data_IF_495141728608
#
_entry.id   IF_495141728608
#
_cell.length_a   1.000
_cell.length_b   1.000
_cell.length_c   1.000
_cell.angle_alpha   90.00
_cell.angle_beta   90.00
_cell.angle_gamma   90.00
#
_symmetry.space_group_name_H-M   'P 1'
#
loop_
_entity.id
_entity.type
_entity.pdbx_description
1 polymer ?
#
# COMPACT_ATOMS: atom_id res chain seq x y z
N UNK A 1 16.93 1.01 13.62
CA UNK A 1 17.58 -0.01 12.78
C UNK A 1 16.59 -0.84 12.84
N UNK A 2 16.20 -1.84 11.75
CA UNK A 2 15.02 -2.77 11.27
C UNK A 2 15.25 -3.69 12.29
N UNK A 3 13.92 -4.68 12.37
CA UNK A 3 14.22 -5.92 12.87
C UNK A 3 14.54 -7.10 11.73
N UNK A 4 15.22 -7.03 10.21
CA UNK A 4 16.15 -7.69 9.91
C UNK A 4 16.40 -6.79 8.47
N UNK A 5 17.01 -7.23 8.09
CA UNK A 5 17.34 -6.84 6.34
C UNK A 5 17.35 -7.89 4.90
N UNK A 6 17.09 -7.87 4.06
CA UNK A 6 16.42 -8.39 2.86
C UNK A 6 14.73 -8.61 3.06
N UNK A 7 14.17 -9.75 2.42
CA UNK A 7 13.33 -10.12 2.06
C UNK A 7 12.21 -11.13 3.07
N UNK A 8 11.08 -10.87 3.27
CA UNK A 8 10.56 -12.31 4.02
C UNK A 8 8.96 -12.36 3.44
N UNK A 9 8.43 -13.48 3.42
CA UNK A 9 7.34 -14.07 2.78
C UNK A 9 6.48 -14.47 3.66
N UNK A 10 5.00 -14.10 3.89
CA UNK A 10 4.03 -14.38 5.01
C UNK A 10 3.45 -14.94 3.72
N UNK A 11 2.64 -16.25 4.38
CA UNK A 11 1.32 -16.51 3.20
C UNK A 11 0.83 -16.73 4.47
N UNK A 12 -0.67 -17.19 3.82
CA UNK A 12 -1.76 -17.37 4.73
C UNK A 12 -2.55 -16.54 5.74
N UNK A 13 -2.45 -15.11 5.31
CA UNK A 13 -3.00 -13.82 6.20
C UNK A 13 -4.32 -13.88 6.29
N UNK A 14 -4.73 -14.15 7.50
CA UNK A 14 -6.32 -14.43 8.05
C UNK A 14 -7.09 -12.91 7.46
N UNK A 15 -8.18 -12.83 6.72
CA UNK A 15 -9.15 -12.06 6.43
C UNK A 15 -9.35 -11.36 7.96
N UNK A 16 -9.46 -12.30 8.52
CA UNK A 16 -10.28 -11.21 9.71
C UNK A 16 -9.13 -10.27 10.32
N UNK A 17 -7.82 -10.28 10.01
CA UNK A 17 -6.69 -9.18 10.63
C UNK A 17 -6.83 -7.94 9.82
N UNK A 18 -7.56 -7.98 8.58
CA UNK A 18 -7.26 -6.70 7.23
C UNK A 18 -8.60 -6.32 7.06
N UNK A 19 -9.94 -6.92 6.86
CA UNK A 19 -10.97 -6.96 7.06
C UNK A 19 -11.31 -5.29 7.17
N UNK A 20 -11.30 -5.22 8.38
CA UNK A 20 -11.90 -4.01 8.91
C UNK A 20 -10.69 -2.48 8.55
N UNK A 21 -10.44 -2.59 7.89
CA UNK A 21 -9.57 -1.66 7.08
C UNK A 21 -10.02 -1.67 5.50
N UNK A 22 -10.88 -2.42 5.19
CA UNK A 22 -11.86 -2.13 3.84
C UNK A 22 -12.14 -0.88 3.44
N UNK A 23 -11.90 -0.44 2.57
CA UNK A 23 -13.10 0.93 2.24
C UNK A 23 -14.70 0.58 1.87
N UNK A 24 -15.28 0.67 2.22
CA UNK A 24 -16.72 0.27 2.14
C UNK A 24 -16.83 1.30 1.11
N UNK A 25 -16.75 2.35 1.19
CA UNK A 25 -17.15 3.82 0.18
C UNK A 25 -16.18 3.39 -1.41
N UNK A 26 -15.03 3.03 -1.32
CA UNK A 26 -14.50 2.54 -2.77
C UNK A 26 -15.14 1.52 -3.10
N UNK A 27 -15.31 0.60 -2.21
CA UNK A 27 -16.53 -1.05 -2.68
C UNK A 27 -17.44 -0.40 -3.29
N UNK A 28 -18.72 -0.11 -2.54
CA UNK A 28 -19.85 -0.09 -2.71
C UNK A 28 -19.92 1.24 -3.64
N UNK A 29 -19.29 2.83 -3.75
CA UNK A 29 -19.82 3.15 -5.06
C UNK A 29 -18.83 2.94 -5.96
N UNK A 30 -16.90 2.93 -6.10
CA UNK A 30 -16.29 2.96 -6.67
C UNK A 30 -16.29 1.61 -7.63
N UNK A 31 -16.41 0.47 -6.74
CA UNK A 31 -16.49 -0.54 -7.62
C UNK A 31 -17.50 -1.40 -8.04
N UNK A 32 -18.73 -1.08 -7.18
CA UNK A 32 -19.94 -1.73 -7.32
C UNK A 32 -21.03 -0.96 -7.75
N UNK A 33 -20.75 0.39 -8.15
CA UNK A 33 -21.40 1.28 -8.54
C UNK A 33 -22.72 1.91 -7.98
N UNK A 34 -23.21 1.57 -6.34
CA UNK A 34 -24.27 1.97 -5.86
C UNK A 34 -23.96 3.03 -5.47
N UNK A 35 -25.22 3.88 -6.19
CA UNK A 35 -25.23 5.28 -6.58
C UNK A 35 -26.55 5.72 -5.73
N UNK A 36 -26.60 6.54 -4.86
CA UNK A 36 -28.66 7.00 -4.89
C UNK A 36 -28.75 7.54 -6.05
N UNK A 37 -30.52 8.10 -5.82
CA UNK A 37 -31.16 8.43 -6.41
C UNK A 37 -30.75 10.21 -6.49
N UNK A 38 -30.84 11.02 -7.65
CA UNK A 38 -30.42 12.31 -7.90
C UNK A 38 -31.97 12.27 -8.31
N UNK A 39 -32.13 13.45 -7.00
CA UNK A 39 -33.13 14.74 -6.87
C UNK A 39 -34.53 13.99 -6.26
N UNK A 40 -34.46 12.88 -5.34
CA UNK A 40 -35.09 12.66 -4.09
C UNK A 40 -36.13 11.50 -4.15
N UNK A 41 -36.55 10.56 -6.03
CA UNK A 41 -37.53 10.04 -6.04
C UNK A 41 -36.31 8.45 -6.30
N UNK A 42 -36.29 7.73 -4.97
CA UNK A 42 -35.41 6.45 -4.35
C UNK A 42 -34.61 6.49 -3.98
N UNK A 43 -33.88 5.32 -3.49
CA UNK A 43 -33.29 5.32 -2.40
C UNK A 43 -32.20 6.21 -2.18
N UNK A 44 -31.50 6.40 -1.08
CA UNK A 44 -30.51 7.56 -0.82
C UNK A 44 -29.33 6.23 -1.09
N UNK A 45 -27.98 7.10 -1.22
CA UNK A 45 -26.32 6.13 -0.82
C UNK A 45 -26.78 5.26 0.33
N UNK A 46 -27.20 5.99 1.67
CA UNK A 46 -27.02 5.21 2.63
C UNK A 46 -28.03 4.59 2.80
N UNK A 47 -29.19 4.67 2.67
CA UNK A 47 -29.99 3.47 2.71
C UNK A 47 -29.46 2.06 1.60
N UNK A 48 -28.81 2.10 0.24
CA UNK A 48 -28.29 1.48 -0.59
C UNK A 48 -27.07 0.78 0.08
N UNK A 49 -26.25 1.23 1.01
CA UNK A 49 -25.05 0.90 1.66
C UNK A 49 -25.71 -0.42 2.90
N UNK A 50 -26.96 0.23 3.67
CA UNK A 50 -27.29 -0.50 4.47
C UNK A 50 -28.72 -1.70 4.03
N UNK A 51 -29.11 -1.76 2.86
CA UNK A 51 -29.97 -2.67 2.11
C UNK A 51 -29.36 -3.76 1.21
N UNK A 52 -28.15 -3.10 0.22
CA UNK A 52 -27.75 -4.17 -0.05
C UNK A 52 -25.80 -4.51 -0.17
N UNK A 53 -25.14 -3.14 -0.15
CA UNK A 53 -24.10 -2.82 -0.35
C UNK A 53 -23.39 -3.99 1.01
N UNK A 54 -24.06 -3.60 2.36
CA UNK A 54 -23.57 -4.32 3.71
C UNK A 54 -23.97 -6.21 3.50
N UNK A 55 -25.24 -5.68 3.20
CA UNK A 55 -25.88 -7.70 2.54
C UNK A 55 -24.50 -8.35 2.09
N UNK A 56 -24.40 -7.33 1.01
CA UNK A 56 -23.43 -8.39 -0.07
C UNK A 56 -22.18 -8.79 0.10
N UNK A 57 -21.87 -7.84 0.72
CA UNK A 57 -20.38 -7.90 1.37
C UNK A 57 -20.24 -8.84 2.32
N UNK A 58 -21.22 -9.09 3.28
CA UNK A 58 -21.28 -9.83 4.31
C UNK A 58 -21.54 -11.51 3.38
N UNK A 59 -22.31 -11.71 2.85
CA UNK A 59 -22.53 -13.04 1.45
C UNK A 59 -21.15 -12.90 0.79
N UNK A 60 -20.26 -12.75 0.29
CA UNK A 60 -19.30 -12.56 -0.21
C UNK A 60 -17.93 -12.66 0.55
N UNK A 61 -17.27 -12.30 1.54
CA UNK A 61 -16.78 -12.78 2.13
C UNK A 61 -16.43 -13.77 3.48
N UNK A 62 -18.39 -14.57 3.76
CA UNK A 62 -18.83 -15.88 4.17
C UNK A 62 -18.42 -16.75 3.08
N UNK A 63 -18.66 -16.61 1.94
CA UNK A 63 -18.86 -17.59 0.92
C UNK A 63 -17.77 -17.70 0.74
N UNK A 64 -16.75 -16.69 0.04
CA UNK A 64 -15.02 -16.98 -0.17
C UNK A 64 -14.08 -17.33 1.05
N UNK A 65 -14.68 -16.92 1.90
CA UNK A 65 -13.90 -17.59 3.49
C UNK A 65 -14.75 -19.27 3.84
N UNK A 66 -15.65 -19.82 3.28
CA UNK A 66 -15.96 -21.17 3.55
C UNK A 66 -15.40 -21.92 2.51
N UNK A 67 -15.16 -22.04 1.10
CA UNK A 67 -14.59 -22.02 -0.14
C UNK A 67 -13.29 -22.36 0.03
N UNK A 68 -12.60 -21.71 0.99
CA UNK A 68 -10.87 -21.34 1.18
C UNK A 68 -10.47 -20.44 0.13
N UNK A 69 -11.28 -19.77 0.08
CA UNK A 69 -10.24 -18.65 -1.41
C UNK A 69 -9.85 -17.76 -1.08
N UNK A 70 -10.40 -17.19 0.76
CA UNK A 70 -9.19 -16.29 0.88
C UNK A 70 -8.29 -16.62 2.00
N UNK A 71 -7.80 -17.79 2.20
CA UNK A 71 -6.49 -18.21 2.64
C UNK A 71 -5.25 -18.14 2.08
N UNK A 72 -5.77 -17.74 1.05
CA UNK A 72 -4.24 -17.55 0.09
C UNK A 72 -3.37 -16.14 0.16
N UNK A 73 -4.27 -15.46 0.79
CA UNK A 73 -3.42 -13.53 0.63
C UNK A 73 -1.92 -14.50 1.60
N UNK A 74 -1.05 -13.43 0.54
CA UNK A 74 -0.19 -13.37 0.57
C UNK A 74 0.67 -12.08 0.92
N UNK A 75 1.95 -11.80 2.42
CA UNK A 75 2.82 -10.58 1.88
C UNK A 75 4.30 -11.18 1.62
N UNK A 76 5.14 -10.36 0.61
CA UNK A 76 6.48 -10.28 0.30
C UNK A 76 6.71 -8.73 0.91
N UNK A 77 8.09 -9.00 1.86
CA UNK A 77 8.20 -7.54 2.60
C UNK A 77 9.71 -7.61 3.33
N UNK A 78 10.14 -6.82 3.13
CA UNK A 78 11.63 -6.35 3.33
C UNK A 78 11.84 -5.06 3.68
N UNK A 79 13.57 -4.69 3.99
CA UNK A 79 13.73 -4.12 5.07
C UNK A 79 15.14 -3.29 4.11
N UNK A 80 15.49 -2.76 3.40
CA UNK A 80 16.79 -2.39 2.79
C UNK A 80 17.46 -0.97 2.66
N UNK A 81 18.31 -1.06 3.05
CA UNK A 81 19.41 -0.03 3.12
C UNK A 81 19.73 1.21 1.98
N UNK A 82 19.27 2.31 2.21
CA UNK A 82 19.35 3.00 1.03
C UNK A 82 20.18 4.60 1.39
N UNK A 83 20.48 5.27 0.28
CA UNK A 83 20.89 6.81 -0.08
C UNK A 83 20.36 7.49 -0.89
N UNK A 84 20.33 8.78 -0.93
CA UNK A 84 19.96 9.46 -2.08
C UNK A 84 21.64 10.05 -3.17
N UNK A 85 20.99 10.36 -4.28
CA UNK A 85 21.53 11.11 -4.76
C UNK A 85 21.37 11.91 -6.17
N UNK A 86 21.28 13.07 -5.97
CA UNK A 86 20.00 14.01 -6.74
C UNK A 86 18.08 13.13 -7.04
N UNK A 87 17.67 13.10 -7.89
CA UNK A 87 16.51 12.38 -7.68
C UNK A 87 16.69 10.94 -7.92
N UNK A 88 17.61 10.86 -7.15
CA UNK A 88 17.70 8.74 -7.68
C UNK A 88 18.17 8.50 -6.39
N UNK A 89 17.29 7.45 -5.57
CA UNK A 89 17.52 6.87 -4.34
C UNK A 89 17.84 5.41 -5.16
N UNK A 90 19.29 5.16 -4.31
CA UNK A 90 20.14 3.87 -4.17
C UNK A 90 19.78 2.75 -3.37
N UNK A 91 19.36 1.91 -3.87
CA UNK A 91 19.52 0.33 -2.86
C UNK A 91 20.91 0.00 -2.52
N UNK A 92 21.48 -0.26 -1.44
CA UNK A 92 22.75 -0.65 -0.99
C UNK A 92 22.93 -2.34 -0.77
N UNK A 93 23.71 -3.03 -1.25
CA UNK A 93 23.91 -4.42 -0.78
C UNK A 93 23.94 -4.33 0.74
N UNK A 94 24.58 -3.37 1.43
CA UNK A 94 24.69 -3.42 2.86
C UNK A 94 24.57 -2.20 3.93
N UNK A 95 23.81 -2.44 4.85
CA UNK A 95 24.09 -1.07 5.53
C UNK A 95 25.32 -0.02 6.10
N UNK A 96 26.16 -0.08 5.06
CA UNK A 96 26.70 1.02 5.16
C UNK A 96 26.97 1.82 4.01
N UNK A 97 27.79 3.40 4.19
CA UNK A 97 27.40 4.43 2.79
C UNK A 97 28.56 3.71 1.50
N UNK A 98 29.68 2.99 1.87
CA UNK A 98 30.12 2.58 0.84
C UNK A 98 29.68 1.43 0.25
N UNK A 99 28.79 0.60 0.40
CA UNK A 99 28.38 -0.52 0.01
C UNK A 99 27.94 -0.51 -1.53
N UNK A 100 28.14 -1.44 -2.17
CA UNK A 100 27.56 -1.39 -3.63
C UNK A 100 26.13 -1.26 -3.86
N UNK A 101 26.03 -0.81 -4.88
CA UNK A 101 24.63 -0.42 -5.25
C UNK A 101 23.86 -1.32 -5.84
N UNK A 102 22.78 -1.63 -5.25
CA UNK A 102 22.31 -2.97 -5.71
C UNK A 102 21.27 -2.91 -6.86
N UNK A 103 20.50 -1.42 -6.67
CA UNK A 103 19.05 -1.28 -7.51
C UNK A 103 19.27 0.40 -7.26
N UNK A 104 18.89 1.12 -8.21
CA UNK A 104 18.55 2.57 -8.65
C UNK A 104 17.08 2.35 -8.72
N UNK A 105 16.06 3.49 -8.41
CA UNK A 105 15.18 4.42 -8.71
C UNK A 105 15.03 6.16 -8.81
N UNK A 106 14.97 6.47 -9.98
CA UNK A 106 15.08 7.77 -10.35
C UNK A 106 13.58 8.25 -10.46
N UNK A 107 13.36 9.14 -9.92
CA UNK A 107 12.11 9.67 -9.91
C UNK A 107 11.75 10.93 -10.14
N UNK A 108 11.00 11.23 -10.82
CA UNK A 108 10.47 12.67 -11.69
C UNK A 108 10.29 13.81 -10.54
N UNK A 109 10.66 14.88 -10.25
CA UNK A 109 10.63 15.89 -9.56
C UNK A 109 9.34 16.70 -10.02
N UNK A 110 9.08 16.80 -8.77
CA UNK A 110 7.01 17.79 -9.22
C UNK A 110 7.59 19.04 -9.52
N UNK A 111 6.56 19.43 -10.94
CA UNK A 111 6.84 21.12 -12.01
C UNK A 111 5.93 21.96 -11.40
N UNK A 112 5.54 21.43 -9.82
CA UNK A 112 4.83 22.82 -9.05
C UNK A 112 5.49 23.34 -7.99
N UNK A 113 4.93 24.20 -7.36
CA UNK A 113 5.84 24.85 -6.33
C UNK A 113 6.08 23.88 -5.17
N UNK A 114 7.46 23.68 -4.40
CA UNK A 114 7.64 23.02 -3.54
C UNK A 114 8.85 21.73 -4.59
N UNK A 115 8.49 21.52 -5.47
CA UNK A 115 9.02 20.83 -6.73
C UNK A 115 9.67 19.56 -6.02
N UNK A 116 8.99 18.86 -5.02
CA UNK A 116 9.60 17.54 -4.01
C UNK A 116 9.60 16.29 -5.08
N UNK A 117 10.62 15.73 -4.70
CA UNK A 117 10.91 14.66 -5.38
C UNK A 117 11.04 13.33 -3.84
N UNK A 118 10.44 12.27 -4.10
CA UNK A 118 10.73 10.82 -3.50
C UNK A 118 12.04 10.76 -3.11
N UNK A 119 13.13 11.01 -3.33
CA UNK A 119 14.96 10.87 -3.16
C UNK A 119 14.80 12.05 -1.91
N UNK A 120 14.06 13.08 -2.04
CA UNK A 120 14.35 14.60 -1.16
C UNK A 120 13.71 13.75 0.31
N UNK A 121 13.30 12.48 0.77
CA UNK A 121 13.09 12.04 2.21
C UNK A 121 14.11 11.12 2.56
N UNK A 122 15.09 10.70 1.56
CA UNK A 122 15.93 9.60 1.57
C UNK A 122 17.70 10.28 2.35
N UNK A 123 17.95 9.80 3.28
CA UNK A 123 19.49 10.46 3.28
C UNK A 123 20.43 10.27 1.93
N UNK A 124 20.92 12.17 1.75
CA UNK A 124 21.77 11.86 0.70
C UNK A 124 23.29 10.56 1.62
N UNK A 125 23.84 10.68 0.23
CA UNK A 125 25.16 9.74 0.52
C UNK A 125 25.88 10.79 1.19
N UNK A 126 26.18 11.57 0.64
CA UNK A 126 27.37 12.68 1.53
C UNK A 126 26.97 12.79 2.99
N UNK A 127 25.53 13.09 3.81
CA UNK A 127 25.69 12.87 4.56
C UNK A 127 25.57 11.24 4.89
N UNK A 128 25.29 10.20 4.49
CA UNK A 128 25.58 8.86 5.16
C UNK A 128 26.73 8.69 5.31
N UNK A 129 27.72 9.34 4.42
CA UNK A 129 29.12 9.25 5.00
C UNK A 129 29.87 9.98 5.72
N UNK A 130 28.90 10.97 5.84
CA UNK A 130 29.75 11.68 7.34
C UNK A 130 29.26 11.53 8.79
N UNK A 131 27.90 10.61 8.56
CA UNK A 131 27.45 10.00 9.85
C UNK A 131 27.94 8.77 10.04
N UNK A 132 28.28 8.08 8.84
CA UNK A 132 28.07 6.48 9.07
C UNK A 132 27.01 5.37 9.31
N UNK A 133 26.20 6.63 8.20
CA UNK A 133 24.40 5.88 8.68
C UNK A 133 23.73 6.24 7.79
N UNK A 134 23.13 4.83 6.93
CA UNK A 134 22.22 4.91 5.88
C UNK A 134 20.97 4.83 6.39
N UNK A 135 19.89 5.46 5.50
CA UNK A 135 18.47 5.34 5.67
C UNK A 135 17.76 3.59 5.30
N UNK A 136 16.88 3.81 6.07
CA UNK A 136 15.98 2.32 5.71
C UNK A 136 14.37 2.43 5.08
N UNK A 137 14.79 1.83 3.65
CA UNK A 137 13.46 2.00 2.78
C UNK A 137 12.52 0.54 3.00
N UNK A 138 11.48 0.47 3.39
CA UNK A 138 10.39 -0.89 3.53
C UNK A 138 10.07 -0.94 1.99
N UNK A 139 9.97 -2.15 2.17
CA UNK A 139 8.72 -2.08 0.28
C UNK A 139 8.90 -3.46 0.78
N UNK A 140 6.87 -3.37 0.18
CA UNK A 140 6.17 -5.06 -0.04
C UNK A 140 5.44 -4.80 -0.93
N UNK A 141 5.00 -6.05 -1.22
CA UNK A 141 4.11 -6.73 -2.35
C UNK A 141 2.92 -7.84 -1.86
N UNK A 142 2.03 -7.26 -1.91
CA UNK A 142 0.60 -8.12 -1.54
C UNK A 142 -0.86 -8.60 -2.82
N UNK A 143 -0.84 -9.90 -2.37
CA UNK A 143 -1.56 -10.25 -3.16
C UNK A 143 -2.44 -11.11 -2.10
N UNK A 144 -4.00 -11.38 -2.95
CA UNK A 144 -5.04 -12.25 -2.42
C UNK A 144 -5.02 -13.90 -2.97
N UNK A 145 -3.66 -14.02 -3.95
CA UNK A 145 -3.59 -15.77 -4.08
C UNK A 145 -4.29 -15.55 -5.39
N UNK A 146 -4.07 -16.66 -6.57
CA UNK A 146 -4.45 -16.84 -7.57
C UNK A 146 -6.31 -17.64 -7.42
N UNK A 147 -6.54 -18.05 -6.55
CA UNK A 147 -8.24 -18.56 -6.29
C UNK A 147 -8.86 -17.55 -6.19
N UNK A 148 -8.70 -16.69 -5.67
CA UNK A 148 -9.85 -15.38 -6.16
C UNK A 148 -9.86 -14.92 -7.40
N UNK A 149 -8.79 -14.72 -8.50
CA UNK A 149 -8.46 -14.80 -9.71
C UNK A 149 -9.17 -15.88 -10.46
N UNK A 150 -9.68 -16.93 -10.11
CA UNK A 150 -9.70 -18.11 -10.90
C UNK A 150 -11.05 -18.06 -10.65
N UNK A 151 -11.83 -17.98 -9.48
CA UNK A 151 -12.95 -17.51 -9.25
C UNK A 151 -13.84 -16.49 -9.64
N UNK A 152 -12.85 -15.41 -9.79
CA UNK A 152 -13.60 -14.52 -10.49
C UNK A 152 -13.28 -14.42 -12.24
N UNK A 153 -13.03 -15.33 -12.39
CA UNK A 153 -12.54 -15.94 -13.88
C UNK A 153 -13.55 -16.68 -14.38
N UNK A 154 -13.84 -17.67 -13.38
CA UNK A 154 -14.76 -18.41 -13.48
C UNK A 154 -16.51 -17.86 -13.66
N UNK A 155 -16.61 -17.37 -12.79
CA UNK A 155 -18.51 -16.56 -12.88
C UNK A 155 -18.34 -15.23 -13.99
N UNK A 156 -17.33 -14.79 -14.64
CA UNK A 156 -17.44 -14.18 -15.83
C UNK A 156 -17.65 -14.95 -17.35
N UNK A 157 -17.13 -16.36 -16.84
CA UNK A 157 -17.13 -17.11 -18.22
C UNK A 157 -18.61 -17.77 -17.70
N UNK A 158 -19.13 -18.12 -17.05
CA UNK A 158 -20.55 -19.06 -16.16
C UNK A 158 -21.61 -17.61 -16.98
N UNK A 159 -21.02 -16.94 -17.18
CA UNK A 159 -22.28 -15.59 -17.93
C UNK A 159 -22.90 -14.65 -16.25
N UNK A 160 -22.09 -15.02 -15.50
CA UNK A 160 -22.75 -14.37 -13.98
C UNK A 160 -22.01 -13.23 -13.78
N UNK A 161 -21.55 -12.10 -14.30
CA UNK A 161 -21.15 -10.67 -14.69
C UNK A 161 -21.61 -10.04 -13.36
N UNK A 162 -22.53 -10.20 -12.75
CA UNK A 162 -22.60 -8.85 -11.89
C UNK A 162 -21.79 -9.79 -10.69
N UNK A 163 -21.94 -10.97 -10.57
CA UNK A 163 -21.33 -11.50 -9.10
C UNK A 163 -19.64 -11.52 -9.60
N UNK A 164 -19.19 -11.58 -10.96
CA UNK A 164 -17.90 -11.40 -11.34
C UNK A 164 -17.31 -10.30 -10.54
N UNK A 165 -18.14 -9.02 -11.17
CA UNK A 165 -18.10 -7.33 -10.71
C UNK A 165 -17.77 -7.25 -9.52
N UNK A 166 -19.00 -8.26 -8.45
CA UNK A 166 -18.73 -7.91 -6.93
C UNK A 166 -17.78 -8.78 -6.33
N UNK A 167 -17.05 -9.98 -7.19
CA UNK A 167 -15.92 -10.15 -6.24
C UNK A 167 -14.62 -9.83 -6.49
N UNK A 168 -14.85 -9.20 -8.03
CA UNK A 168 -13.51 -8.55 -8.80
C UNK A 168 -13.16 -7.46 -7.83
N UNK A 169 -14.32 -6.85 -7.58
CA UNK A 169 -13.91 -5.27 -7.03
C UNK A 169 -13.65 -5.64 -4.99
N UNK A 170 -14.09 -6.50 -4.90
CA UNK A 170 -14.37 -6.94 -3.50
C UNK A 170 -12.45 -7.43 -3.74
N UNK A 171 -12.21 -7.90 -4.60
CA UNK A 171 -10.62 -8.81 -4.15
C UNK A 171 -9.22 -7.45 -4.21
N UNK A 172 -10.09 -6.34 -5.44
CA UNK A 172 -9.29 -5.17 -5.34
C UNK A 172 -9.04 -4.62 -3.51
N UNK A 173 -10.19 -4.35 -3.23
CA UNK A 173 -10.68 -3.75 -1.77
C UNK A 173 -9.87 -4.63 -0.71
N UNK A 174 -9.85 -5.90 -0.88
CA UNK A 174 -9.30 -6.62 0.08
C UNK A 174 -7.51 -6.54 0.21
N UNK A 175 -7.14 -6.42 -1.17
CA UNK A 175 -5.83 -6.04 -1.41
C UNK A 175 -5.21 -4.95 -0.79
N UNK A 176 -6.25 -3.90 -1.48
CA UNK A 176 -5.70 -2.25 -0.72
C UNK A 176 -5.45 -2.62 0.98
N UNK A 177 -6.72 -2.84 1.58
CA UNK A 177 -6.83 -3.30 2.85
C UNK A 177 -5.35 -4.15 3.56
N UNK A 178 -5.78 -5.33 3.15
CA UNK A 178 -3.88 -5.86 3.07
C UNK A 178 -2.56 -5.13 3.06
N UNK A 179 -2.54 -4.29 2.30
CA UNK A 179 -1.77 -3.36 1.75
C UNK A 179 -1.44 -2.20 3.09
N UNK A 180 -2.69 -2.07 3.37
CA UNK A 180 -2.66 -0.87 4.41
C UNK A 180 -2.60 -1.67 6.25
N UNK A 181 -2.81 -2.59 6.05
CA UNK A 181 -2.48 -3.54 7.52
C UNK A 181 -0.97 -3.92 7.75
N UNK A 182 -0.15 -4.08 6.33
CA UNK A 182 0.52 -4.29 6.04
C UNK A 182 1.49 -3.24 6.67
N UNK A 183 1.18 -2.11 6.24
CA UNK A 183 2.11 -0.65 5.82
C UNK A 183 2.31 -0.29 7.56
N UNK A 184 0.93 -0.43 8.50
CA UNK A 184 0.85 0.00 9.95
C UNK A 184 2.43 -1.07 10.12
N UNK A 185 2.14 -2.38 10.14
CA UNK A 185 2.84 -3.44 10.76
C UNK A 185 4.07 -3.14 10.70
N UNK A 186 4.68 -2.26 9.24
CA UNK A 186 5.92 -1.82 8.99
C UNK A 186 6.37 -0.82 9.57
N UNK A 187 5.49 0.36 9.85
CA UNK A 187 5.62 1.23 10.71
C UNK A 187 6.05 1.24 12.20
N UNK A 188 5.30 0.66 12.65
CA UNK A 188 5.38 -0.61 13.98
C UNK A 188 6.46 -1.00 13.93
N UNK A 189 7.29 -1.92 13.44
CA UNK A 189 8.33 -2.83 13.17
C UNK A 189 9.52 -1.30 13.31
N UNK A 190 9.60 -0.34 12.54
CA UNK A 190 10.26 0.72 12.88
C UNK A 190 10.62 1.23 13.23
N UNK A 191 9.22 1.55 14.23
CA UNK A 191 9.15 2.21 15.41
C UNK A 191 8.94 3.59 15.36
N UNK A 192 7.96 3.74 13.86
CA UNK A 192 7.78 5.73 13.41
C UNK A 192 6.53 5.99 14.08
N UNK A 193 6.20 7.13 14.42
CA UNK A 193 5.25 7.56 15.66
C UNK A 193 4.62 7.67 14.34
N UNK A 194 2.98 7.23 14.75
CA UNK A 194 1.97 8.08 13.15
C UNK A 194 2.20 9.61 13.35
N UNK A 195 1.53 9.97 12.59
CA UNK A 195 1.47 11.04 12.03
C UNK A 195 3.20 11.83 11.50
N UNK A 196 3.83 11.59 12.14
CA UNK A 196 5.63 11.68 11.69
C UNK A 196 5.44 12.06 9.88
N UNK A 197 5.06 12.77 9.64
CA UNK A 197 6.03 13.74 8.28
C UNK A 197 7.44 14.11 8.71
N UNK A 198 8.60 13.06 8.54
CA UNK A 198 9.86 13.23 8.74
C UNK A 198 10.15 15.00 9.50
N UNK A 199 10.70 14.97 10.10
CA UNK A 199 11.19 16.37 10.58
C UNK A 199 12.70 16.14 9.66
N UNK A 200 13.34 15.81 9.09
CA UNK A 200 14.08 15.45 7.94
C UNK A 200 13.93 16.11 6.95
N UNK A 201 12.89 16.22 6.32
CA UNK A 201 12.36 16.92 5.40
C UNK A 201 12.55 18.50 5.38
N UNK A 202 11.98 18.40 6.56
CA UNK A 202 11.82 19.96 7.19
C UNK A 202 13.54 21.06 7.28
N UNK A 203 14.22 20.13 7.58
CA UNK A 203 15.58 20.26 7.61
C UNK A 203 16.54 20.60 6.08
N UNK A 204 16.35 19.61 5.67
CA UNK A 204 16.96 19.92 4.12
C UNK A 204 16.43 21.10 3.45
N UNK A 205 15.22 22.04 3.78
CA UNK A 205 14.59 23.22 3.07
C UNK A 205 15.24 24.26 3.52
N UNK A 206 15.88 24.05 4.94
CA UNK A 206 16.54 25.04 5.76
C UNK A 206 18.21 25.10 4.73
N UNK A 207 18.90 23.98 4.65
CA UNK A 207 20.18 24.25 3.90
C UNK A 207 20.20 24.52 2.56
N UNK A 208 19.02 24.23 1.91
CA UNK A 208 19.19 24.22 -0.06
C UNK A 208 18.82 26.23 -0.19
N UNK A 209 17.72 26.49 0.95
CA UNK A 209 17.57 28.05 0.85
C UNK A 209 19.01 28.53 1.10
N UNK A 210 19.77 28.14 1.70
CA UNK A 210 20.68 29.25 2.45
C UNK A 210 22.20 29.21 1.24
N UNK A 211 21.94 28.38 0.47
CA UNK A 211 22.88 28.49 -0.93
C UNK A 211 22.75 28.97 -2.07
N UNK A 212 21.86 29.48 -2.22
CA UNK A 212 21.51 30.35 -3.53
C UNK A 212 21.39 32.13 -2.56
N UNK A 213 22.86 32.81 -2.50
CA UNK A 213 22.82 34.34 -2.77
C UNK A 213 24.22 34.29 -3.19
#
# INVERSE_FOLDING_TARGET
>A
TPPFWGTRIIKGVPVAEYRQLLDERALFLGQWGLRGARGGNGPSYEELVETEGRPRLRYWLDRLSTEGILQHAAVVYGYFPVVSEGDTVHVLTEPRPDAPVRYSFSFPRQQRPKFLCIADFIRSRDDAIATGQVDVLPFQLVTMGQPIADFANKLFADDAYRDYLEVHGLSVQLTEALAEFWHRRVRDELRLPDGAVSAAASRRRRTRSAGTA
#
